data_IF_795231665558
#
_entry.id   IF_795231665558
#
_cell.length_a   1.000
_cell.length_b   1.000
_cell.length_c   1.000
_cell.angle_alpha   90.00
_cell.angle_beta   90.00
_cell.angle_gamma   90.00
#
_symmetry.space_group_name_H-M   'P 1'
#
loop_
_entity.id
_entity.type
_entity.pdbx_description
1 polymer ?
#
# COMPACT_ATOMS: atom_id res chain seq x y z
N UNK A 1 27.11 -10.30 -0.42
CA UNK A 1 25.85 -10.86 0.41
C UNK A 1 24.84 -10.76 -0.85
N UNK A 2 24.42 -12.36 -1.27
CA UNK A 2 22.99 -12.54 -1.94
C UNK A 2 21.83 -11.36 -1.57
N UNK A 3 21.16 -10.75 -2.42
CA UNK A 3 19.82 -9.95 -1.89
C UNK A 3 19.23 -10.90 -1.54
N UNK A 4 18.70 -10.99 -0.43
CA UNK A 4 17.74 -11.88 0.38
C UNK A 4 16.03 -11.19 0.03
N UNK A 5 15.05 -12.02 -0.23
CA UNK A 5 14.06 -11.75 -0.77
C UNK A 5 13.25 -10.61 0.88
N UNK A 6 12.67 -9.76 0.14
CA UNK A 6 11.94 -8.32 1.06
C UNK A 6 11.12 -9.39 2.36
N UNK A 7 11.05 -8.82 3.20
CA UNK A 7 9.71 -9.01 4.24
C UNK A 7 9.22 -7.88 4.16
N UNK A 8 7.69 -7.91 3.91
CA UNK A 8 6.59 -6.68 3.59
C UNK A 8 5.77 -7.01 5.12
N UNK A 9 5.72 -5.42 5.80
CA UNK A 9 5.16 -5.32 6.50
C UNK A 9 3.23 -4.79 5.80
N UNK A 10 2.50 -5.28 6.71
CA UNK A 10 1.10 -4.56 6.14
C UNK A 10 -0.03 -4.19 7.13
N UNK A 11 0.12 -2.98 7.12
CA UNK A 11 -0.83 -2.21 8.07
C UNK A 11 -2.13 -2.26 8.13
N UNK A 12 -3.13 -2.40 7.96
CA UNK A 12 -4.85 -2.41 7.98
C UNK A 12 -5.35 -1.77 9.07
N UNK A 13 -6.53 -1.21 8.36
CA UNK A 13 -7.42 -0.43 9.43
C UNK A 13 -8.78 -1.49 9.83
N UNK A 14 -8.66 -2.52 9.61
CA UNK A 14 -9.42 -3.86 9.87
C UNK A 14 -8.94 -5.19 9.14
N UNK A 15 -9.81 -5.61 10.09
CA UNK A 15 -9.41 -7.98 9.97
C UNK A 15 -9.88 -8.17 8.47
N UNK A 16 -10.64 -7.32 8.02
CA UNK A 16 -11.52 -7.91 6.95
C UNK A 16 -10.48 -7.75 5.31
N UNK A 17 -9.75 -5.60 5.41
CA UNK A 17 -8.57 -5.43 5.06
C UNK A 17 -7.91 -6.23 4.69
N UNK A 18 -7.17 -6.72 6.15
CA UNK A 18 -6.09 -7.19 6.71
C UNK A 18 -5.78 -8.41 5.85
N UNK A 19 -7.31 -9.58 6.00
CA UNK A 19 -7.10 -10.86 5.36
C UNK A 19 -7.05 -10.39 4.24
N UNK A 20 -8.25 -9.92 3.08
CA UNK A 20 -7.94 -9.85 2.03
C UNK A 20 -6.53 -9.02 1.24
N UNK A 21 -5.57 -8.30 1.63
CA UNK A 21 -4.17 -8.23 1.68
C UNK A 21 -3.71 -9.58 1.59
N UNK A 22 -3.22 -10.03 2.63
CA UNK A 22 -2.85 -11.52 3.16
C UNK A 22 -2.57 -12.27 2.35
N UNK A 23 -3.98 -12.47 1.89
CA UNK A 23 -4.85 -13.81 0.80
C UNK A 23 -3.81 -13.37 -0.73
N UNK A 24 -4.07 -11.79 -1.12
CA UNK A 24 -2.52 -11.84 -2.42
C UNK A 24 -1.66 -12.20 -1.95
N UNK A 25 -0.70 -11.57 -1.29
CA UNK A 25 -0.09 -11.92 -1.06
C UNK A 25 0.41 -13.54 -1.03
N UNK A 26 -0.41 -14.42 -0.52
CA UNK A 26 -0.03 -15.81 -0.37
C UNK A 26 -0.07 -16.30 -1.98
N UNK A 27 -1.21 -15.85 -2.46
CA UNK A 27 -1.38 -16.14 -4.06
C UNK A 27 -0.64 -15.97 -5.13
N UNK A 28 0.76 -15.11 -4.74
CA UNK A 28 1.97 -14.78 -4.67
C UNK A 28 3.25 -15.40 -4.53
N UNK A 29 3.25 -16.54 -3.66
CA UNK A 29 3.80 -16.93 -3.24
C UNK A 29 4.60 -16.58 -2.03
N UNK A 30 4.31 -15.85 -1.30
CA UNK A 30 4.35 -15.24 -0.01
C UNK A 30 4.24 -16.06 1.33
N UNK A 31 5.14 -16.21 1.92
CA UNK A 31 4.99 -17.01 3.58
C UNK A 31 4.07 -15.62 4.20
N UNK A 32 2.84 -15.69 4.19
CA UNK A 32 1.97 -14.61 4.67
C UNK A 32 0.95 -14.83 6.28
N UNK A 33 1.16 -13.86 7.04
CA UNK A 33 0.18 -13.77 8.53
C UNK A 33 -0.01 -12.68 8.87
N UNK A 34 -1.41 -13.24 9.00
CA UNK A 34 -2.34 -12.34 9.82
C UNK A 34 -2.29 -12.02 11.39
N UNK A 35 -1.59 -11.32 12.03
CA UNK A 35 -1.40 -10.96 13.23
C UNK A 35 -2.78 -10.58 14.40
N UNK A 36 -3.12 -11.53 15.14
CA UNK A 36 -4.39 -10.67 15.30
C UNK A 36 -4.00 -10.53 17.31
N UNK A 37 -3.24 -8.89 17.65
CA UNK A 37 -2.99 -8.91 18.70
C UNK A 37 -1.15 -8.43 18.65
N UNK A 38 -0.65 -8.13 19.55
CA UNK A 38 0.94 -7.41 19.85
C UNK A 38 2.04 -8.54 19.80
N UNK A 39 1.69 -9.84 19.71
CA UNK A 39 2.76 -10.53 20.05
C UNK A 39 3.37 -10.94 18.23
N UNK A 40 4.20 -10.09 18.30
CA UNK A 40 5.01 -10.04 16.63
C UNK A 40 6.22 -11.79 16.91
N UNK A 41 6.32 -12.41 15.71
CA UNK A 41 7.13 -13.23 15.50
C UNK A 41 8.46 -13.05 15.99
N UNK A 42 9.40 -14.01 16.86
CA UNK A 42 10.81 -13.80 17.24
C UNK A 42 11.29 -13.74 16.04
N UNK A 43 11.00 -14.34 14.83
CA UNK A 43 12.04 -14.42 14.01
C UNK A 43 10.43 -14.25 12.57
N UNK A 44 11.35 -13.81 11.49
CA UNK A 44 10.94 -14.16 10.12
C UNK A 44 11.20 -14.01 9.14
N UNK A 45 11.14 -15.18 8.02
CA UNK A 45 11.69 -15.27 7.13
C UNK A 45 11.76 -14.68 5.52
N UNK A 46 12.91 -14.53 5.09
CA UNK A 46 13.13 -14.00 3.94
C UNK A 46 11.84 -14.00 2.86
N UNK A 47 10.88 -13.35 2.22
CA UNK A 47 9.67 -13.58 1.60
C UNK A 47 8.49 -13.98 2.30
N UNK A 48 7.90 -13.26 3.61
CA UNK A 48 7.49 -13.24 4.66
C UNK A 48 6.37 -11.96 4.09
N UNK A 49 4.89 -11.84 4.00
CA UNK A 49 4.07 -10.71 4.32
C UNK A 49 3.06 -10.71 5.71
N UNK A 50 3.95 -9.82 6.33
CA UNK A 50 3.40 -9.69 7.74
C UNK A 50 2.17 -8.70 8.03
N UNK A 51 0.50 -8.91 8.00
CA UNK A 51 -0.42 -8.42 8.20
C UNK A 51 -0.93 -8.14 10.01
N UNK A 52 -1.03 -6.52 10.28
CA UNK A 52 -1.54 -6.42 11.44
C UNK A 52 -2.74 -5.78 11.06
N UNK A 53 -3.76 -5.70 11.83
CA UNK A 53 -4.60 -4.94 12.49
C UNK A 53 -4.81 -3.89 13.53
N UNK A 54 -4.70 -2.57 12.95
CA UNK A 54 -5.05 -1.32 13.73
C UNK A 54 -6.35 -1.20 14.53
N UNK A 55 -7.51 -1.52 13.92
CA UNK A 55 -8.76 -1.41 13.97
C UNK A 55 -9.16 -0.13 13.99
N UNK A 56 -8.43 0.98 13.48
CA UNK A 56 -8.21 2.19 13.18
C UNK A 56 -9.69 2.71 12.57
N UNK A 57 -9.99 2.08 11.82
CA UNK A 57 -11.55 2.46 10.93
C UNK A 57 -12.19 3.77 11.51
N UNK A 58 -13.17 2.94 12.66
CA UNK A 58 -14.02 3.68 13.44
C UNK A 58 -13.13 4.93 14.72
N UNK A 59 -12.19 4.86 14.42
CA UNK A 59 -11.00 5.29 15.57
C UNK A 59 -10.46 7.17 15.34
N UNK A 60 -10.91 8.33 16.01
CA UNK A 60 -10.64 9.32 15.98
C UNK A 60 -9.21 9.21 15.05
N UNK A 61 -8.85 10.76 14.73
CA UNK A 61 -7.55 10.64 13.76
C UNK A 61 -6.65 10.99 15.05
N UNK A 62 -5.89 10.88 16.26
CA UNK A 62 -5.42 11.25 16.93
C UNK A 62 -4.97 9.96 17.30
N UNK A 63 -6.22 8.62 17.76
CA UNK A 63 -5.72 7.59 17.98
C UNK A 63 -5.65 6.48 16.50
N UNK A 64 -6.25 7.04 15.57
CA UNK A 64 -5.70 6.42 14.15
C UNK A 64 -4.10 6.49 13.58
N UNK A 65 -3.68 8.11 13.88
CA UNK A 65 -2.33 7.89 13.35
C UNK A 65 -1.20 7.20 14.67
N UNK A 66 -1.86 7.38 15.66
CA UNK A 66 -0.87 6.42 16.76
C UNK A 66 -0.90 5.07 16.85
N UNK A 67 -1.80 4.78 16.31
CA UNK A 67 -2.02 2.80 16.38
C UNK A 67 -1.45 3.22 14.99
N UNK A 68 -1.63 3.21 13.74
CA UNK A 68 -0.69 2.85 12.77
C UNK A 68 0.16 3.16 12.72
N UNK A 69 1.14 4.18 13.46
CA UNK A 69 2.28 4.72 13.79
C UNK A 69 2.78 3.48 14.47
N UNK A 70 2.45 2.90 15.42
CA UNK A 70 3.03 2.12 16.55
C UNK A 70 3.05 0.67 16.02
N UNK A 71 1.95 0.35 15.23
CA UNK A 71 1.78 -0.71 14.70
C UNK A 71 3.19 -1.16 13.48
N UNK A 72 3.21 0.38 12.63
CA UNK A 72 4.43 -0.15 11.66
C UNK A 72 5.68 -0.34 11.91
N UNK A 73 6.04 0.58 13.37
CA UNK A 73 7.29 0.60 14.30
C UNK A 73 7.64 -1.39 14.66
N UNK A 74 6.05 -1.59 15.59
CA UNK A 74 6.45 -3.10 15.68
C UNK A 74 6.65 -3.95 14.47
N UNK A 75 5.78 -3.81 13.05
CA UNK A 75 6.40 -4.63 11.75
C UNK A 75 7.77 -4.12 11.53
N UNK A 76 8.58 -3.01 11.45
CA UNK A 76 9.83 -3.03 11.46
C UNK A 76 10.94 -3.43 12.39
N UNK A 77 10.67 -3.67 13.91
CA UNK A 77 11.16 -4.32 14.62
C UNK A 77 11.11 -6.02 14.15
N UNK A 78 10.52 -6.00 13.41
CA UNK A 78 10.21 -7.81 13.34
C UNK A 78 10.86 -8.17 11.66
N UNK A 79 10.91 -6.60 11.17
CA UNK A 79 12.28 -6.99 10.40
C UNK A 79 11.87 -6.58 9.16
N UNK A 80 10.52 -6.11 8.62
CA UNK A 80 9.83 -5.14 7.64
C UNK A 80 10.78 -4.39 6.82
N UNK A 81 11.41 -4.17 5.91
CA UNK A 81 11.78 -3.39 4.85
C UNK A 81 10.94 -3.05 3.87
N UNK A 82 9.65 -3.43 3.54
CA UNK A 82 8.64 -3.07 2.69
C UNK A 82 7.45 -2.78 3.59
N UNK A 83 6.73 -1.89 3.32
CA UNK A 83 5.77 -1.68 3.65
C UNK A 83 4.46 -1.45 2.76
N UNK A 84 3.26 -1.86 3.36
CA UNK A 84 1.80 -1.63 2.16
C UNK A 84 0.87 -1.07 3.45
N UNK A 85 0.40 0.29 3.11
CA UNK A 85 -0.66 0.49 4.29
C UNK A 85 -2.01 0.29 3.49
N UNK A 86 -2.89 -1.18 4.30
CA UNK A 86 -4.20 -1.23 3.86
C UNK A 86 -5.09 -0.14 3.92
N UNK A 87 -5.80 0.40 3.05
CA UNK A 87 -6.97 1.50 3.66
C UNK A 87 -8.24 1.11 2.74
N UNK A 88 -9.50 1.36 3.13
CA UNK A 88 -10.70 0.98 2.65
C UNK A 88 -10.69 1.46 0.88
N UNK A 89 -11.21 0.63 0.13
CA UNK A 89 -11.22 0.98 -1.48
C UNK A 89 -12.29 2.10 -1.46
N UNK A 90 -12.92 2.41 -0.88
CA UNK A 90 -13.86 3.65 -0.55
C UNK A 90 -13.72 4.87 0.44
N UNK A 91 -12.08 4.44 1.15
CA UNK A 91 -11.39 5.59 2.14
C UNK A 91 -13.00 5.88 3.23
N UNK A 92 -13.60 5.32 3.61
CA UNK A 92 -13.77 5.14 4.65
C UNK A 92 -12.52 4.64 5.99
N UNK A 93 -13.00 5.68 7.16
CA UNK A 93 -12.01 5.88 7.95
C UNK A 93 -11.19 6.64 7.70
N UNK A 94 -10.59 7.21 8.99
CA UNK A 94 -9.93 7.92 9.52
C UNK A 94 -8.16 7.97 8.74
N UNK A 95 -8.34 8.19 7.01
CA UNK A 95 -6.69 7.51 6.17
C UNK A 95 -6.19 8.29 6.62
N UNK A 96 -6.49 9.84 6.41
CA UNK A 96 -5.86 10.87 6.60
C UNK A 96 -4.62 10.43 7.26
N UNK A 97 -5.16 10.23 8.59
CA UNK A 97 -4.37 10.18 9.59
C UNK A 97 -3.75 8.78 9.95
N UNK A 98 -4.60 7.15 9.42
CA UNK A 98 -3.56 6.26 9.16
C UNK A 98 -2.39 6.70 7.74
N UNK A 99 -2.17 7.56 7.03
CA UNK A 99 -1.23 7.89 5.91
C UNK A 99 -0.80 8.59 6.75
N UNK A 100 -0.68 9.35 7.58
CA UNK A 100 0.14 10.62 8.57
C UNK A 100 1.13 9.93 9.76
N UNK A 101 0.22 8.61 10.37
CA UNK A 101 1.04 7.62 11.17
C UNK A 101 2.03 6.78 10.47
N UNK A 102 1.66 6.19 9.49
CA UNK A 102 2.35 5.40 8.21
C UNK A 102 3.87 6.06 8.09
N UNK A 103 3.85 7.74 7.52
CA UNK A 103 4.70 8.97 7.19
C UNK A 103 5.68 8.60 8.40
N UNK A 104 4.89 9.13 10.38
CA UNK A 104 5.80 9.11 11.05
C UNK A 104 6.67 7.87 11.22
N UNK A 105 6.12 6.83 11.46
CA UNK A 105 6.83 5.44 11.52
C UNK A 105 8.13 5.36 10.82
N UNK A 106 7.32 4.93 9.41
CA UNK A 106 8.54 4.83 8.69
C UNK A 106 9.41 5.89 8.07
N UNK A 107 9.33 6.93 8.54
CA UNK A 107 10.59 8.54 8.02
C UNK A 107 11.80 7.80 9.18
N UNK A 108 11.54 7.13 10.06
CA UNK A 108 12.71 6.56 11.53
C UNK A 108 13.62 5.85 10.35
N UNK A 109 13.58 4.91 9.52
CA UNK A 109 14.65 4.78 8.94
C UNK A 109 14.54 4.84 7.26
N UNK A 110 13.31 5.43 6.53
CA UNK A 110 13.70 5.89 5.06
C UNK A 110 13.39 7.63 5.38
N UNK A 111 14.16 8.17 5.83
CA UNK A 111 14.36 9.54 5.63
C UNK A 111 13.68 10.47 4.14
N UNK A 112 12.55 11.06 4.13
CA UNK A 112 12.25 11.49 2.91
C UNK A 112 11.28 10.45 1.90
N UNK A 113 10.78 9.86 2.87
CA UNK A 113 9.67 9.00 2.52
C UNK A 113 8.17 9.62 2.26
N UNK A 114 7.54 9.39 1.18
CA UNK A 114 6.42 9.55 0.66
C UNK A 114 5.44 8.81 0.81
N UNK A 115 3.47 9.06 1.18
CA UNK A 115 2.57 7.96 0.21
C UNK A 115 1.89 8.56 -1.07
N UNK A 116 2.29 7.00 -1.55
CA UNK A 116 1.20 6.46 -2.64
C UNK A 116 0.10 6.33 -2.77
N UNK A 117 -0.72 7.20 -2.44
CA UNK A 117 -2.18 6.84 -2.35
C UNK A 117 -3.37 6.32 -3.63
N UNK A 118 -3.85 4.84 -3.70
CA UNK A 118 -4.28 4.41 -4.78
C UNK A 118 -5.06 3.44 -4.22
N UNK A 119 -6.36 3.56 -3.46
CA UNK A 119 -7.80 2.97 -3.03
C UNK A 119 -8.34 2.15 -4.31
N UNK A 120 -8.04 2.33 -5.30
CA UNK A 120 -8.78 1.64 -7.13
C UNK A 120 -8.61 -0.14 -6.55
N UNK A 121 -9.79 -0.65 -7.27
CA UNK A 121 -10.04 -2.08 -6.90
C UNK A 121 -11.07 -2.33 -8.09
N UNK A 122 -10.44 -1.91 -9.75
CA UNK A 122 -11.05 -2.37 -10.44
C UNK A 122 -11.98 -3.62 -10.98
N UNK A 123 -11.82 -4.80 -10.21
CA UNK A 123 -12.78 -5.88 -10.13
C UNK A 123 -13.59 -5.61 -9.46
N UNK A 124 -13.79 -4.59 -8.57
CA UNK A 124 -14.93 -4.70 -7.72
C UNK A 124 -15.56 -3.37 -7.56
N UNK A 125 -15.49 -2.96 -9.09
CA UNK A 125 -15.54 -1.19 -9.66
C UNK A 125 -15.34 -0.50 -8.99
N UNK A 126 -14.26 -0.38 -8.50
CA UNK A 126 -13.66 0.89 -7.06
C UNK A 126 -12.58 1.34 -8.26
N UNK A 127 -12.75 3.04 -8.91
CA UNK A 127 -12.00 3.13 -10.10
C UNK A 127 -11.19 4.44 -9.35
N UNK A 128 -10.27 5.30 -9.49
CA UNK A 128 -9.86 6.52 -9.36
C UNK A 128 -9.51 7.01 -10.53
N UNK A 129 -10.21 8.44 -11.02
CA UNK A 129 -10.63 9.10 -12.44
C UNK A 129 -10.09 10.42 -11.96
N UNK A 130 -9.45 10.83 -12.74
CA UNK A 130 -9.44 12.42 -12.87
C UNK A 130 -9.16 12.86 -11.33
N UNK A 131 -8.80 12.32 -10.31
CA UNK A 131 -9.11 12.61 -8.83
C UNK A 131 -10.35 12.55 -8.12
N UNK A 132 -11.16 11.64 -8.73
CA UNK A 132 -12.39 11.44 -8.28
C UNK A 132 -12.52 9.80 -8.04
N UNK A 133 -12.76 9.76 -6.68
CA UNK A 133 -13.04 8.49 -6.52
C UNK A 133 -14.63 7.82 -6.65
N UNK A 134 -14.33 7.07 -7.78
CA UNK A 134 -15.75 6.15 -8.08
C UNK A 134 -16.16 5.12 -7.38
N UNK A 135 -17.79 4.24 -7.73
CA UNK A 135 -17.85 3.67 -7.59
C UNK A 135 -19.15 2.94 -8.40
N UNK A 136 -18.44 1.55 -8.97
CA UNK A 136 -19.62 1.07 -10.29
C UNK A 136 -19.62 2.29 -11.48
N UNK A 137 -18.83 3.27 -11.47
CA UNK A 137 -18.58 4.52 -12.29
C UNK A 137 -19.04 6.07 -11.73
N UNK A 138 -20.70 5.53 -10.27
CA UNK A 138 -20.71 6.75 -9.75
C UNK A 138 -19.90 7.36 -8.73
N UNK A 139 -19.81 8.86 -8.35
CA UNK A 139 -19.40 9.59 -7.13
C UNK A 139 -19.41 7.98 -5.74
N UNK A 140 -18.38 7.93 -5.28
CA UNK A 140 -18.53 7.47 -3.73
C UNK A 140 -19.89 8.03 -2.85
N UNK A 141 -20.16 9.37 -2.77
CA UNK A 141 -20.78 9.60 -2.07
C UNK A 141 -21.99 9.40 -2.15
N UNK A 142 -22.51 8.93 -3.44
CA UNK A 142 -24.00 8.63 -3.62
C UNK A 142 -24.07 6.97 -3.78
N UNK A 143 -22.92 6.36 -3.19
CA UNK A 143 -22.71 4.71 -2.43
C UNK A 143 -23.23 4.38 -1.16
N UNK A 144 -23.15 3.37 -0.77
CA UNK A 144 -23.44 3.20 0.47
C UNK A 144 -22.09 3.61 1.87
N UNK A 145 -21.19 3.72 0.71
CA UNK A 145 -19.69 4.26 1.76
C UNK A 145 -20.32 5.44 1.98
N UNK A 146 -20.76 6.73 1.16
CA UNK A 146 -21.22 7.93 1.61
C UNK A 146 -22.48 8.27 2.74
N UNK A 147 -23.10 7.08 3.09
CA UNK A 147 -23.91 6.97 3.87
C UNK A 147 -23.70 6.27 5.11
N UNK A 148 -22.88 5.60 5.17
CA UNK A 148 -22.02 4.62 6.44
C UNK A 148 -21.96 5.37 7.36
N UNK A 149 -23.23 4.67 8.53
CA UNK A 149 -23.34 5.30 9.68
C UNK A 149 -21.92 5.61 10.76
N UNK A 150 -20.87 5.46 10.58
CA UNK A 150 -19.78 5.24 11.88
C UNK A 150 -18.97 6.14 11.18
N UNK A 151 -18.65 5.93 9.34
CA UNK A 151 -17.12 7.10 8.81
C UNK A 151 -17.99 6.78 7.13
N UNK A 152 -18.63 8.47 7.36
CA UNK A 152 -19.53 8.05 5.91
C UNK A 152 -18.42 8.80 5.34
N UNK A 153 -18.19 8.66 3.70
CA UNK A 153 -16.98 9.22 2.77
C UNK A 153 -18.44 10.69 2.24
N UNK A 154 -18.17 11.87 2.48
CA UNK A 154 -18.89 12.82 2.04
C UNK A 154 -18.65 13.27 0.70
N UNK A 155 -17.62 12.99 0.16
CA UNK A 155 -17.23 13.45 -1.39
C UNK A 155 -16.38 12.54 -1.98
N UNK A 156 -16.14 12.37 -3.34
CA UNK A 156 -15.32 11.73 -3.95
C UNK A 156 -14.14 12.55 -4.45
N UNK A 157 -14.19 13.62 -4.39
CA UNK A 157 -12.78 14.31 -4.54
C UNK A 157 -11.78 14.29 -4.12
N UNK A 158 -10.41 13.68 -4.08
CA UNK A 158 -9.11 13.69 -3.17
C UNK A 158 -8.53 14.81 -2.44
N UNK A 159 -8.70 15.45 -3.53
CA UNK A 159 -8.60 17.30 -2.69
C UNK A 159 -8.87 17.29 -1.47
N UNK A 160 -9.93 16.79 -1.66
CA UNK A 160 -11.34 17.04 0.11
C UNK A 160 -10.44 16.31 0.84
N UNK A 161 -10.65 14.76 0.03
CA UNK A 161 -10.52 13.51 1.53
C UNK A 161 -8.86 13.51 1.75
N UNK A 162 -7.97 14.03 0.91
CA UNK A 162 -6.84 14.06 1.09
C UNK A 162 -6.31 15.35 0.47
N UNK A 163 -6.30 16.89 1.43
CA UNK A 163 -5.95 18.39 0.98
C UNK A 163 -4.61 18.21 0.96
N UNK A 164 -3.91 19.02 0.06
CA UNK A 164 -2.36 19.45 0.00
C UNK A 164 -1.85 18.15 -1.19
N UNK A 165 -2.72 17.07 -1.42
CA UNK A 165 -2.22 16.02 -2.58
C UNK A 165 -1.91 16.74 -3.59
N UNK A 166 -1.03 15.92 -4.78
CA UNK A 166 -0.61 15.90 -5.89
C UNK A 166 -2.20 14.49 -6.48
N UNK A 167 -2.62 14.84 -7.66
CA UNK A 167 -2.89 13.94 -8.08
C UNK A 167 -2.34 13.50 -9.60
N UNK A 168 -1.65 12.16 -9.88
CA UNK A 168 -1.17 12.47 -10.79
C UNK A 168 -1.72 10.82 -12.02
N UNK A 169 -1.86 10.86 -12.80
CA UNK A 169 -1.60 9.65 -14.02
C UNK A 169 -0.61 8.89 -14.73
N UNK A 170 -0.16 7.91 -14.86
CA UNK A 170 0.59 7.34 -15.02
C UNK A 170 1.34 7.15 -16.36
N UNK A 171 2.25 7.66 -16.94
CA UNK A 171 2.31 6.99 -18.69
C UNK A 171 2.37 5.61 -19.05
N UNK A 172 2.70 4.24 -18.22
CA UNK A 172 3.26 3.14 -18.01
C UNK A 172 4.80 2.92 -17.99
N UNK A 173 5.21 3.35 -18.49
CA UNK A 173 6.94 3.50 -18.20
C UNK A 173 7.77 3.38 -16.54
N UNK A 174 7.64 2.67 -16.27
CA UNK A 174 8.49 2.25 -14.77
C UNK A 174 9.20 3.75 -14.28
N UNK A 175 10.52 3.81 -14.77
CA UNK A 175 11.40 4.75 -14.73
C UNK A 175 10.73 6.32 -14.96
N UNK A 176 10.05 6.57 -15.85
CA UNK A 176 9.43 7.95 -16.14
C UNK A 176 8.37 8.53 -15.15
N UNK A 177 7.54 7.18 -14.82
CA UNK A 177 6.53 7.29 -13.75
C UNK A 177 6.82 7.42 -12.40
N UNK A 178 8.10 6.52 -11.68
CA UNK A 178 8.75 6.57 -10.63
C UNK A 178 9.50 7.98 -10.75
N UNK A 179 9.89 9.05 -11.76
CA UNK A 179 10.49 9.69 -11.56
C UNK A 179 8.92 11.19 -11.37
N UNK A 180 7.88 11.04 -11.63
CA UNK A 180 6.28 11.62 -11.69
C UNK A 180 5.96 11.41 -10.35
N UNK A 181 6.02 10.37 -9.66
CA UNK A 181 5.44 10.35 -8.16
C UNK A 181 6.71 10.84 -7.64
N UNK A 182 8.17 10.94 -7.58
CA UNK A 182 9.14 11.83 -6.74
C UNK A 182 9.22 13.29 -7.22
N UNK A 183 8.58 13.67 -8.03
CA UNK A 183 8.44 15.01 -8.72
C UNK A 183 6.88 15.08 -7.81
N UNK A 184 5.83 14.47 -7.82
CA UNK A 184 4.67 15.27 -7.01
C UNK A 184 4.63 14.75 -5.52
N UNK A 185 5.81 14.49 -4.96
CA UNK A 185 5.97 13.71 -3.59
C UNK A 185 5.56 15.07 -3.01
N UNK A 186 5.83 16.53 -2.90
CA UNK A 186 5.76 17.35 -2.47
C UNK A 186 5.54 17.86 -1.05
N UNK A 187 4.14 17.71 -1.14
CA UNK A 187 3.40 17.73 0.45
C UNK A 187 3.53 16.06 1.31
N UNK A 188 4.57 15.12 0.77
CA UNK A 188 4.43 14.27 1.33
C UNK A 188 3.78 13.02 0.64
N UNK A 189 2.59 13.42 0.19
CA UNK A 189 1.42 12.35 -0.68
C UNK A 189 0.96 12.87 -2.30
N UNK A 190 0.80 11.60 -2.37
CA UNK A 190 0.55 11.32 -3.90
C UNK A 190 -0.63 10.86 -4.41
N UNK A 191 -1.47 11.32 -4.60
CA UNK A 191 -3.11 10.23 -5.34
C UNK A 191 -2.23 9.92 -6.68
N UNK A 192 -2.50 8.48 -7.07
CA UNK A 192 -2.87 8.17 -8.89
C UNK A 192 -3.89 7.64 -9.25
N UNK A 193 -4.19 7.72 -10.20
CA UNK A 193 -5.56 7.98 -11.19
C UNK A 193 -5.32 5.97 -11.74
N UNK A 194 -6.42 5.38 -11.65
CA UNK A 194 -6.29 4.03 -11.82
C UNK A 194 -7.81 3.19 -12.24
N UNK A 195 -8.24 2.80 -13.20
CA UNK A 195 -9.40 2.72 -13.56
C UNK A 195 -9.30 0.84 -13.96
N UNK A 196 -7.88 0.50 -14.33
CA UNK A 196 -8.06 -0.99 -14.68
C UNK A 196 -7.04 -1.37 -13.58
N UNK A 197 -6.64 -2.73 -14.05
CA UNK A 197 -5.68 -3.68 -13.12
C UNK A 197 -4.61 -3.49 -13.95
N UNK A 198 -4.28 -3.16 -15.18
CA UNK A 198 -2.87 -2.78 -15.86
C UNK A 198 -2.47 -1.58 -15.32
N UNK A 199 -3.18 -0.34 -14.74
CA UNK A 199 -2.83 1.02 -13.84
C UNK A 199 -2.26 0.41 -12.32
N UNK A 200 -2.89 -0.37 -11.89
CA UNK A 200 -2.48 -1.10 -11.07
C UNK A 200 -1.08 -1.52 -11.14
N UNK A 201 -0.80 -2.31 -11.54
CA UNK A 201 0.44 -3.05 -12.13
C UNK A 201 1.28 -1.99 -12.74
N UNK A 202 1.26 -1.14 -13.15
CA UNK A 202 1.53 0.27 -13.80
C UNK A 202 2.54 0.63 -12.81
N UNK A 203 1.63 1.12 -11.41
CA UNK A 203 1.67 1.61 -10.43
C UNK A 203 2.74 0.92 -9.75
N UNK A 204 2.42 -0.10 -9.73
CA UNK A 204 3.44 -1.25 -9.26
C UNK A 204 4.83 -1.58 -9.54
N UNK A 205 4.68 -1.42 -10.74
CA UNK A 205 6.27 -0.90 -11.53
C UNK A 205 7.04 -0.13 -10.94
N UNK A 206 6.52 1.26 -11.40
CA UNK A 206 6.77 2.38 -10.79
C UNK A 206 7.33 2.63 -9.28
N UNK A 207 6.55 2.02 -8.54
CA UNK A 207 7.09 1.66 -6.77
C UNK A 207 7.87 0.61 -6.90
N UNK A 208 8.22 -0.10 -7.30
CA UNK A 208 9.01 -0.79 -6.99
C UNK A 208 10.46 -0.33 -7.70
N UNK A 209 10.47 0.58 -8.24
CA UNK A 209 11.84 1.81 -9.19
C UNK A 209 12.00 2.90 -7.71
N UNK A 210 10.99 2.98 -7.20
CA UNK A 210 11.61 4.15 -6.25
C UNK A 210 11.77 3.41 -5.01
N UNK A 211 11.05 2.76 -4.80
CA UNK A 211 11.98 1.91 -3.58
C UNK A 211 11.26 1.92 -2.27
N UNK A 212 11.79 1.75 -1.12
CA UNK A 212 10.86 1.89 -0.07
C UNK A 212 10.49 3.28 0.57
N UNK A 213 11.19 4.17 0.01
CA UNK A 213 10.37 5.45 0.29
C UNK A 213 9.46 5.90 -0.04
N UNK A 214 8.67 5.51 -0.79
CA UNK A 214 7.44 5.51 -1.50
C UNK A 214 6.69 4.18 -0.70
N UNK A 215 5.65 4.93 0.12
CA UNK A 215 4.61 3.91 0.88
C UNK A 215 3.61 3.81 0.13
N UNK A 216 3.06 2.31 -0.17
CA UNK A 216 2.12 2.44 -1.11
C UNK A 216 0.78 2.26 -0.17
N UNK A 217 -0.21 2.83 -0.92
CA UNK A 217 -1.33 3.43 0.02
C UNK A 217 -2.48 2.40 -0.28
N UNK A 218 -3.13 1.88 -0.12
CA UNK A 218 -4.23 1.11 -1.71
C UNK A 218 -4.91 0.11 -0.80
N UNK A 219 -6.20 -0.07 -1.67
CA UNK A 219 -6.90 -1.40 -1.27
C UNK A 219 -6.93 -2.80 -1.48
N UNK A 220 -7.13 -3.77 -1.65
CA UNK A 220 -6.86 -5.25 -2.12
C UNK A 220 -6.37 -5.07 -3.61
N UNK A 221 -7.17 -4.00 -4.55
CA UNK A 221 -6.95 -4.68 -5.74
C UNK A 221 -4.96 -3.55 -6.16
N UNK A 222 -4.51 -2.46 -5.14
CA UNK A 222 -3.40 -2.82 -5.52
C UNK A 222 -2.73 -3.16 -4.68
N UNK A 223 -2.56 -4.12 -3.10
CA UNK A 223 -2.19 -5.09 -2.53
C UNK A 223 -1.76 -5.80 -3.60
N UNK A 224 -2.63 -6.24 -4.46
CA UNK A 224 -2.24 -7.93 -5.74
C UNK A 224 -1.06 -7.54 -6.32
N UNK A 225 -1.47 -6.08 -6.91
CA UNK A 225 0.19 -5.98 -8.23
C UNK A 225 1.05 -5.45 -7.35
N UNK A 226 1.09 -5.17 -6.04
CA UNK A 226 2.45 -4.95 -5.18
C UNK A 226 2.91 -6.50 -4.90
N UNK A 227 2.14 -7.17 -4.55
CA UNK A 227 2.32 -8.74 -3.90
C UNK A 227 3.61 -9.38 -5.40
N UNK A 228 2.76 -9.07 -6.07
CA UNK A 228 3.79 -10.08 -7.52
C UNK A 228 4.76 -8.72 -8.11
N UNK A 229 4.69 -7.72 -7.90
CA UNK A 229 5.44 -7.06 -8.56
C UNK A 229 7.09 -7.08 -7.62
N UNK A 230 6.91 -7.37 -5.83
CA UNK A 230 7.77 -7.45 -5.07
C UNK A 230 8.08 -8.71 -4.88
N UNK A 231 7.36 -9.62 -5.45
CA UNK A 231 7.78 -10.88 -5.60
C UNK A 231 8.64 -11.63 -6.83
N UNK A 232 8.67 -10.97 -8.22
CA UNK A 232 9.53 -10.60 -9.00
C UNK A 232 10.82 -9.92 -9.16
N UNK A 233 10.82 -8.98 -8.30
CA UNK A 233 11.54 -7.92 -8.25
C UNK A 233 12.82 -9.03 -7.26
N UNK A 234 12.32 -9.79 -5.94
CA UNK A 234 12.84 -10.60 -5.76
C UNK A 234 13.81 -11.99 -5.99
N UNK A 235 13.08 -12.23 -7.12
CA UNK A 235 13.06 -13.59 -7.66
C UNK A 235 14.00 -12.93 -8.87
N UNK A 236 14.24 -11.65 -9.65
CA UNK A 236 15.20 -11.41 -10.39
C UNK A 236 16.53 -10.99 -9.31
N UNK A 237 16.21 -10.48 -8.27
CA UNK A 237 17.97 -10.54 -7.17
C UNK A 237 18.35 -12.21 -7.18
N UNK A 238 17.45 -13.05 -7.57
CA UNK A 238 18.11 -14.37 -7.03
C UNK A 238 18.14 -15.43 -8.12
N UNK A 239 17.67 -14.69 -9.28
CA UNK A 239 18.28 -15.35 -10.66
C UNK A 239 19.37 -14.68 -11.48
N UNK A 240 19.81 -13.96 -11.02
CA UNK A 240 21.68 -13.97 -11.45
C UNK A 240 22.49 -14.32 -10.94
N UNK A 241 22.46 -15.82 -10.22
CA UNK A 241 23.83 -16.22 -9.76
C UNK A 241 23.25 -17.36 -10.28
N UNK A 242 23.03 -17.69 -11.81
CA UNK A 242 23.69 -19.21 -12.17
C UNK A 242 25.17 -18.85 -13.12
N UNK A 243 26.15 -19.83 -11.64
CA UNK A 243 27.02 -19.54 -12.31
C UNK A 243 27.14 -20.62 -13.81
N UNK A 244 28.35 -20.45 -14.40
CA UNK A 244 28.50 -20.96 -15.59
C UNK A 244 28.51 -22.60 -15.38
N UNK A 245 27.75 -23.30 -16.36
CA UNK A 245 27.69 -24.84 -16.29
C UNK A 245 29.34 -25.66 -16.42
N UNK A 246 29.05 -26.61 -15.72
CA UNK A 246 30.15 -27.28 -15.59
C UNK A 246 30.47 -27.57 -17.00
N UNK A 247 31.38 -27.91 -17.99
CA UNK A 247 32.01 -28.37 -19.23
C UNK A 247 32.85 -29.84 -18.34
N UNK A 248 31.98 -30.77 -19.48
CA UNK A 248 32.19 -32.37 -19.10
C UNK A 248 32.39 -32.89 -20.72
#
# INVERSE_FOLDING_TARGET
MTPSAPIVGIAADDVTGATDSVVQFSRTGWSSRLLLGELLPDSVLPGSALAVNTDARALDSATARQGTASAIRNLVTAGADRLYLKIDSTMRGSVQAQVAGALDAWQEQHPGCFAVVCPAYPAMGRTIEDGLLRVHGGPVEDSPAGRDPVTPVPTSEFSQLLPGTTTISLSGSADRDAQALRDAAGSGVVVVNAASDDDLRTLAAALVVVGPTAIPAGSAGLAAAMAAAWADAGAVHTSAEAGPAAQG
#
